data_IF_202513161726
#
_entry.id   IF_202513161726
#
_cell.length_a   1.000
_cell.length_b   1.000
_cell.length_c   1.000
_cell.angle_alpha   90.00
_cell.angle_beta   90.00
_cell.angle_gamma   90.00
#
_symmetry.space_group_name_H-M   'P 1'
#
loop_
_entity.id
_entity.type
_entity.pdbx_description
1 polymer ?
#
# COMPACT_ATOMS: atom_id res chain seq x y z
N UNK A 1 -7.23 -34.58 -19.21
CA UNK A 1 -7.17 -34.80 -17.94
C UNK A 1 -7.12 -34.26 -16.77
N UNK A 2 -7.82 -34.58 -15.89
CA UNK A 2 -8.21 -33.39 -14.73
C UNK A 2 -7.29 -33.41 -13.90
N UNK A 3 -6.92 -32.20 -13.46
CA UNK A 3 -4.90 -31.70 -12.58
C UNK A 3 -5.95 -31.20 -11.67
N UNK A 4 -4.77 -31.67 -10.26
CA UNK A 4 -5.25 -30.84 -9.06
C UNK A 4 -3.55 -30.67 -8.93
N UNK A 5 -3.22 -29.71 -8.21
CA UNK A 5 -1.89 -29.44 -7.98
C UNK A 5 -2.19 -28.35 -6.54
N UNK A 6 -1.30 -28.46 -5.33
CA UNK A 6 -0.75 -27.78 -4.10
C UNK A 6 0.16 -26.91 -4.34
N UNK A 7 0.31 -26.39 -3.59
CA UNK A 7 1.57 -25.71 -3.47
C UNK A 7 1.55 -25.00 -1.69
N UNK A 8 2.89 -24.64 -1.11
CA UNK A 8 2.89 -24.15 0.12
C UNK A 8 4.24 -23.39 -0.51
N UNK A 9 4.02 -22.18 0.79
CA UNK A 9 5.22 -20.88 0.59
C UNK A 9 5.58 -20.66 1.88
N UNK A 10 6.59 -20.04 2.02
CA UNK A 10 7.02 -18.97 3.47
C UNK A 10 7.38 -18.02 2.33
N UNK A 11 6.48 -16.58 3.31
CA UNK A 11 6.98 -15.14 2.83
C UNK A 11 7.41 -14.75 3.90
N UNK A 12 8.66 -13.77 3.76
CA UNK A 12 9.08 -12.88 5.03
C UNK A 12 8.94 -11.38 4.09
N UNK A 13 8.10 -10.57 5.20
CA UNK A 13 7.87 -9.35 4.72
C UNK A 13 8.25 -8.17 5.80
N UNK A 14 9.39 -7.40 5.08
CA UNK A 14 9.71 -6.26 5.70
C UNK A 14 8.80 -5.34 5.52
N UNK A 15 8.11 -4.33 6.69
CA UNK A 15 7.39 -3.65 6.06
C UNK A 15 8.46 -2.82 6.64
N UNK A 16 8.46 -1.27 5.53
CA UNK A 16 9.36 0.07 6.42
C UNK A 16 8.14 1.07 6.35
N UNK A 17 8.00 1.97 7.03
CA UNK A 17 6.95 2.92 7.21
C UNK A 17 8.17 4.21 7.59
N UNK A 18 7.93 5.38 6.92
CA UNK A 18 8.47 6.77 7.44
C UNK A 18 7.44 7.73 7.04
N UNK A 19 7.60 8.69 7.98
CA UNK A 19 7.28 9.86 8.09
C UNK A 19 7.68 10.84 8.18
N UNK A 20 7.81 12.30 7.65
CA UNK A 20 8.78 13.39 7.63
C UNK A 20 7.84 14.66 7.40
N UNK A 21 7.08 15.25 8.48
CA UNK A 21 6.31 16.71 8.25
C UNK A 21 7.33 17.46 8.91
N UNK A 22 7.05 18.91 8.34
CA UNK A 22 7.43 19.98 8.51
C UNK A 22 6.63 21.53 8.11
N UNK A 23 6.44 22.03 9.32
CA UNK A 23 6.12 23.85 8.55
C UNK A 23 7.22 24.73 9.41
N UNK A 24 6.71 25.76 8.28
CA UNK A 24 7.42 26.99 9.05
C UNK A 24 6.99 28.13 8.63
N UNK A 25 6.07 29.54 9.71
CA UNK A 25 5.21 30.39 9.59
C UNK A 25 6.43 31.48 10.17
N UNK A 26 6.42 32.94 9.68
CA UNK A 26 6.88 33.70 10.61
C UNK A 26 6.33 35.18 9.93
N UNK A 27 6.10 35.52 11.26
CA UNK A 27 5.32 37.32 10.91
C UNK A 27 6.18 38.23 11.88
N UNK A 28 6.25 39.49 11.47
CA UNK A 28 6.36 40.39 12.64
C UNK A 28 6.55 40.16 13.96
N UNK A 29 5.43 39.63 14.48
CA UNK A 29 4.90 38.75 15.77
C UNK A 29 5.44 37.73 16.40
N UNK A 30 5.25 37.15 15.39
CA UNK A 30 5.05 35.54 15.37
C UNK A 30 6.04 34.72 14.65
N UNK A 31 6.56 33.57 15.72
CA UNK A 31 7.12 32.95 15.12
C UNK A 31 6.74 31.07 15.15
N UNK A 32 6.58 30.41 14.00
CA UNK A 32 6.41 29.26 14.24
C UNK A 32 7.34 28.00 13.51
N UNK A 33 7.55 27.50 13.99
CA UNK A 33 8.26 26.33 13.42
C UNK A 33 7.71 24.74 13.91
N UNK A 34 7.47 23.75 13.27
CA UNK A 34 7.06 22.59 13.82
C UNK A 34 7.68 21.09 12.75
N UNK A 35 8.43 20.34 13.40
CA UNK A 35 8.94 19.45 12.53
C UNK A 35 8.51 18.49 13.50
N UNK A 36 8.25 17.06 12.60
CA UNK A 36 7.50 15.74 12.98
C UNK A 36 8.07 14.48 12.30
N UNK A 37 8.54 13.60 12.86
CA UNK A 37 9.41 12.54 12.09
C UNK A 37 8.77 11.36 12.61
N UNK A 38 8.28 10.17 12.28
CA UNK A 38 7.83 9.13 13.02
C UNK A 38 8.35 7.63 12.31
N UNK A 39 9.02 6.89 12.60
CA UNK A 39 9.65 5.66 11.55
C UNK A 39 9.16 4.58 12.63
N UNK A 40 9.31 3.14 11.69
CA UNK A 40 8.70 2.24 11.94
C UNK A 40 9.27 1.50 10.91
N UNK A 41 9.65 -0.04 11.60
CA UNK A 41 10.47 -0.85 10.99
C UNK A 41 9.78 -2.55 11.52
N UNK A 42 9.27 -3.04 10.68
CA UNK A 42 8.90 -4.95 10.98
C UNK A 42 8.95 -5.69 10.19
N UNK A 43 9.79 -7.18 10.74
CA UNK A 43 9.88 -8.22 10.19
C UNK A 43 8.90 -9.08 10.11
N UNK A 44 8.04 -9.59 9.72
CA UNK A 44 7.28 -10.77 9.87
C UNK A 44 7.45 -11.87 8.92
N UNK A 45 7.10 -13.20 9.16
CA UNK A 45 6.54 -14.02 8.56
C UNK A 45 5.52 -14.83 8.19
N UNK A 46 5.14 -15.37 7.18
CA UNK A 46 3.73 -15.59 6.72
C UNK A 46 3.88 -17.29 5.91
N UNK A 47 2.73 -17.61 5.71
CA UNK A 47 2.40 -18.63 5.14
C UNK A 47 1.42 -18.54 4.50
N UNK A 48 1.47 -19.11 3.34
CA UNK A 48 0.57 -18.93 1.83
C UNK A 48 0.30 -20.48 1.28
N UNK A 49 -1.36 -21.31 1.39
CA UNK A 49 -0.96 -22.13 0.92
C UNK A 49 -2.16 -22.09 -0.45
N UNK A 50 -1.91 -22.92 -1.23
CA UNK A 50 -2.79 -22.93 -2.29
C UNK A 50 -3.01 -24.22 -2.92
N UNK A 51 -4.46 -24.24 -4.10
CA UNK A 51 -4.64 -25.33 -4.75
C UNK A 51 -5.23 -24.91 -6.00
N UNK A 52 -4.12 -25.70 -7.07
CA UNK A 52 -5.40 -25.64 -8.30
C UNK A 52 -5.98 -26.74 -8.81
N UNK A 53 -6.89 -26.65 -9.72
CA UNK A 53 -8.22 -27.60 -9.93
C UNK A 53 -8.18 -27.41 -11.57
N UNK A 54 -8.16 -28.28 -12.55
CA UNK A 54 -7.73 -28.16 -13.67
C UNK A 54 -9.11 -29.32 -14.25
N UNK A 55 -10.41 -28.48 -14.90
CA UNK A 55 -11.32 -29.42 -15.84
C UNK A 55 -11.94 -29.25 -16.81
N UNK A 56 -11.71 -29.93 -17.79
CA UNK A 56 -11.46 -29.12 -19.24
C UNK A 56 -11.05 -27.96 -19.35
N UNK A 57 -11.40 -26.79 -20.01
CA UNK A 57 -11.25 -25.19 -20.42
C UNK A 57 -11.24 -24.56 -19.05
N UNK A 58 -11.89 -25.35 -18.36
CA UNK A 58 -11.81 -24.90 -16.74
C UNK A 58 -10.81 -24.77 -16.00
N UNK A 59 -10.14 -23.52 -15.21
CA UNK A 59 -9.41 -23.60 -14.45
C UNK A 59 -9.74 -23.03 -12.62
N UNK A 60 -9.57 -23.70 -12.09
CA UNK A 60 -9.60 -23.36 -10.43
C UNK A 60 -9.06 -22.55 -9.66
N UNK A 61 -8.94 -21.70 -8.58
CA UNK A 61 -7.58 -21.18 -8.10
C UNK A 61 -8.00 -20.84 -6.69
N UNK A 62 -7.48 -21.63 -5.22
CA UNK A 62 -7.38 -20.87 -4.74
C UNK A 62 -6.28 -20.73 -3.67
N UNK A 63 -6.05 -19.39 -2.67
CA UNK A 63 -4.51 -19.49 -1.64
C UNK A 63 -5.01 -18.59 -0.61
N UNK A 64 -4.89 -19.06 0.19
CA UNK A 64 -5.07 -18.37 1.40
C UNK A 64 -3.42 -18.23 2.05
N UNK A 65 -3.44 -16.77 2.31
CA UNK A 65 -2.34 -16.81 2.88
C UNK A 65 -2.34 -16.38 4.66
N UNK A 66 -1.81 -16.87 5.71
CA UNK A 66 -1.94 -16.37 7.05
C UNK A 66 -1.72 -15.08 7.54
N UNK A 67 -2.49 -14.68 8.98
CA UNK A 67 -1.51 -13.11 9.45
C UNK A 67 -0.20 -13.42 9.54
N UNK A 68 0.56 -11.92 9.75
CA UNK A 68 2.20 -12.06 9.59
C UNK A 68 2.53 -12.88 11.07
N UNK A 69 3.07 -13.21 11.77
CA UNK A 69 3.97 -13.92 13.12
C UNK A 69 5.11 -12.80 12.82
N UNK A 70 5.15 -11.62 14.04
CA UNK A 70 6.33 -10.73 13.90
C UNK A 70 7.54 -11.24 14.20
N UNK A 71 8.82 -11.19 14.15
CA UNK A 71 9.83 -11.81 14.43
C UNK A 71 10.93 -10.40 15.15
N UNK A 72 10.57 -9.65 14.50
CA UNK A 72 11.24 -7.82 14.80
C UNK A 72 10.55 -6.57 14.46
N UNK A 73 10.33 -5.76 15.32
CA UNK A 73 9.91 -4.33 15.31
C UNK A 73 10.89 -3.35 15.98
N UNK A 74 10.65 -2.34 15.29
CA UNK A 74 11.66 -0.89 15.93
C UNK A 74 10.66 0.04 15.41
N UNK A 75 10.34 0.85 16.47
CA UNK A 75 9.96 2.17 15.92
C UNK A 75 10.67 3.78 16.50
N UNK A 76 10.21 4.93 16.11
CA UNK A 76 10.88 6.01 16.56
C UNK A 76 9.81 7.11 16.38
N UNK A 77 9.62 7.73 16.98
CA UNK A 77 8.52 9.53 17.27
C UNK A 77 9.57 9.99 17.41
N UNK A 78 9.89 11.77 16.64
CA UNK A 78 10.57 12.61 17.46
C UNK A 78 9.16 13.91 16.61
N UNK A 79 9.58 14.63 17.42
CA UNK A 79 8.81 16.12 17.31
C UNK A 79 8.99 17.16 17.74
N UNK A 80 9.85 18.33 17.13
CA UNK A 80 10.29 19.24 17.87
C UNK A 80 9.43 20.43 16.97
N UNK A 81 9.05 21.37 18.33
CA UNK A 81 8.29 22.77 17.42
C UNK A 81 9.13 23.95 18.91
N UNK A 82 8.31 25.27 18.17
CA UNK A 82 8.99 26.36 18.49
C UNK A 82 7.95 27.60 18.21
N UNK A 83 7.08 27.87 18.82
CA UNK A 83 6.30 29.16 18.24
C UNK A 83 6.27 30.19 19.52
N UNK A 84 6.41 31.73 18.96
CA UNK A 84 6.80 33.15 19.28
C UNK A 84 5.75 33.48 19.50
N UNK A 85 4.95 34.39 20.28
CA UNK A 85 3.79 35.57 20.12
C UNK A 85 4.73 37.16 20.69
N UNK A 86 6.11 36.88 20.18
CA UNK A 86 7.21 38.26 20.21
C UNK A 86 7.51 39.11 22.21
N UNK A 87 6.55 38.06 23.04
CA UNK A 87 6.27 38.39 24.33
C UNK A 87 7.70 36.81 25.14
N UNK A 88 6.52 35.85 24.49
CA UNK A 88 7.54 34.15 25.39
C UNK A 88 7.77 33.60 24.24
N UNK A 89 8.69 32.54 24.03
CA UNK A 89 9.03 31.48 22.80
C UNK A 89 8.84 30.59 23.40
N UNK A 90 7.95 29.53 23.35
CA UNK A 90 7.67 27.97 23.72
C UNK A 90 8.28 27.09 22.87
N UNK A 91 9.10 26.59 23.39
CA UNK A 91 9.81 24.94 22.72
C UNK A 91 9.30 23.92 23.41
N UNK A 92 8.91 23.36 22.20
CA UNK A 92 7.87 21.97 22.47
C UNK A 92 9.01 20.85 22.39
N UNK A 93 9.29 19.14 22.87
CA UNK A 93 10.11 18.48 22.18
C UNK A 93 9.42 16.93 22.67
N UNK A 94 9.19 16.59 22.01
CA UNK A 94 8.63 14.63 22.17
C UNK A 94 9.96 13.80 21.49
N UNK A 95 10.44 12.59 21.74
CA UNK A 95 11.51 11.45 21.42
C UNK A 95 10.66 10.71 22.31
N UNK A 96 11.05 9.88 21.21
CA UNK A 96 10.97 8.14 21.78
C UNK A 96 11.93 7.49 20.50
N UNK A 97 12.68 6.68 21.07
CA UNK A 97 13.35 5.95 19.72
C UNK A 97 13.47 4.67 19.74
N UNK A 98 12.48 4.17 20.58
CA UNK A 98 12.10 2.49 21.01
C UNK A 98 10.61 2.88 21.44
N UNK A 99 9.41 3.54 20.73
CA UNK A 99 8.31 3.41 20.77
C UNK A 99 8.06 2.12 19.72
N UNK A 100 7.24 0.98 20.35
CA UNK A 100 7.26 -0.21 19.33
C UNK A 100 5.91 0.36 17.95
N UNK A 101 6.63 -0.02 16.89
CA UNK A 101 5.35 -0.44 15.82
C UNK A 101 4.86 -1.74 15.47
N UNK A 102 3.48 -1.38 15.54
CA UNK A 102 2.73 -3.13 15.58
C UNK A 102 1.70 -2.43 14.23
N UNK A 103 2.23 -2.61 13.27
CA UNK A 103 1.62 -3.02 12.23
C UNK A 103 0.84 -4.06 12.00
N UNK A 104 -0.60 -4.31 11.75
CA UNK A 104 -1.47 -5.26 11.73
C UNK A 104 -1.22 -6.09 10.48
N UNK A 105 -1.02 -7.44 10.52
CA UNK A 105 -0.80 -8.04 8.97
C UNK A 105 -1.98 -9.12 9.53
N UNK A 106 -3.44 -8.69 8.21
CA UNK A 106 -4.37 -9.71 7.91
C UNK A 106 -4.11 -10.68 7.71
N UNK A 107 -5.27 -11.55 7.60
CA UNK A 107 -5.23 -13.02 6.37
C UNK A 107 -5.97 -12.58 5.14
N UNK A 108 -5.21 -13.27 4.08
CA UNK A 108 -5.95 -13.00 2.50
C UNK A 108 -6.21 -14.28 1.97
N UNK A 109 -7.25 -14.33 1.40
CA UNK A 109 -7.90 -15.36 0.72
C UNK A 109 -7.87 -15.14 -0.75
N UNK A 110 -7.48 -15.57 -1.85
CA UNK A 110 -7.78 -14.99 -2.90
C UNK A 110 -8.13 -16.78 -3.92
N UNK A 111 -9.48 -16.40 -4.43
CA UNK A 111 -9.72 -17.37 -5.38
C UNK A 111 -10.23 -17.03 -6.20
N UNK A 112 -10.44 -17.76 -7.58
CA UNK A 112 -10.87 -17.60 -8.82
C UNK A 112 -10.79 -18.50 -9.88
N UNK A 113 -11.29 -18.15 -10.95
CA UNK A 113 -11.13 -19.09 -12.11
C UNK A 113 -10.45 -18.66 -13.26
N UNK A 114 -10.42 -19.75 -14.71
CA UNK A 114 -9.90 -18.93 -15.46
C UNK A 114 -10.92 -20.05 -16.73
N UNK A 115 -11.36 -19.42 -17.54
CA UNK A 115 -11.99 -20.55 -18.86
C UNK A 115 -11.54 -20.22 -20.05
N UNK A 116 -10.96 -20.75 -20.78
CA UNK A 116 -10.24 -21.04 -22.08
C UNK A 116 -11.12 -21.73 -23.36
N UNK A 117 -11.94 -20.86 -23.84
CA UNK A 117 -13.33 -22.11 -24.96
C UNK A 117 -12.19 -22.34 -26.11
N UNK A 118 -12.65 -23.62 -26.24
CA UNK A 118 -12.45 -24.21 -27.30
C UNK A 118 -13.06 -23.46 -28.60
N UNK A 119 -13.77 -23.17 -28.54
CA UNK A 119 -14.75 -22.65 -29.85
C UNK A 119 -13.80 -21.12 -29.85
N UNK A 120 -13.29 -20.76 -29.20
CA UNK A 120 -11.98 -19.30 -29.76
C UNK A 120 -10.65 -19.71 -29.67
N UNK A 121 -10.21 -20.22 -29.57
CA UNK A 121 -8.39 -21.21 -29.73
C UNK A 121 -7.81 -19.80 -29.21
N UNK A 122 -6.95 -19.84 -27.99
CA UNK A 122 -6.25 -18.86 -27.76
C UNK A 122 -6.85 -17.94 -27.06
N UNK A 123 -8.30 -17.81 -26.76
CA UNK A 123 -8.61 -16.73 -26.01
C UNK A 123 -8.65 -17.32 -24.09
N UNK A 124 -8.75 -16.55 -23.16
CA UNK A 124 -8.52 -16.89 -21.96
C UNK A 124 -9.42 -15.57 -21.23
N UNK A 125 -10.29 -16.32 -20.11
CA UNK A 125 -10.91 -14.97 -19.47
C UNK A 125 -10.45 -15.81 -18.31
N UNK A 126 -9.82 -14.71 -17.34
CA UNK A 126 -9.58 -15.05 -15.45
C UNK A 126 -10.42 -14.30 -14.60
N UNK A 127 -11.67 -14.47 -13.93
CA UNK A 127 -11.78 -14.11 -12.63
C UNK A 127 -11.30 -13.91 -11.58
N UNK A 128 -11.13 -13.20 -10.77
CA UNK A 128 -10.46 -13.50 -9.31
C UNK A 128 -11.06 -12.53 -8.20
N UNK A 129 -11.37 -13.44 -7.01
CA UNK A 129 -11.48 -12.46 -5.41
C UNK A 129 -10.18 -12.45 -4.55
N UNK A 130 -9.93 -11.23 -4.69
CA UNK A 130 -9.14 -10.78 -2.98
C UNK A 130 -9.93 -10.60 -2.26
N UNK A 131 -9.67 -11.48 -1.08
CA UNK A 131 -10.70 -11.15 0.23
C UNK A 131 -9.92 -11.01 1.22
N UNK A 132 -9.07 -9.66 1.90
CA UNK A 132 -8.62 -9.61 3.05
C UNK A 132 -8.94 -9.15 4.07
N UNK A 133 -8.87 -9.80 5.23
CA UNK A 133 -9.13 -9.39 6.93
C UNK A 133 -8.73 -9.66 7.85
N UNK A 134 -9.18 -9.88 8.89
CA UNK A 134 -8.54 -10.49 10.64
C UNK A 134 -7.78 -9.56 11.37
N UNK A 135 -7.64 -8.12 11.20
CA UNK A 135 -6.48 -7.41 11.82
C UNK A 135 -7.97 -6.54 12.37
N UNK A 136 -7.92 -6.33 13.41
CA UNK A 136 -9.06 -5.76 14.36
C UNK A 136 -7.91 -4.17 15.03
N UNK A 137 -9.09 -3.10 15.11
CA UNK A 137 -8.38 -1.72 15.72
C UNK A 137 -7.21 -2.13 16.56
N UNK A 138 -5.89 -1.27 16.91
CA UNK A 138 -5.00 -1.41 17.46
C UNK A 138 -3.87 -0.31 17.11
N UNK A 139 -2.99 -0.14 18.25
CA UNK A 139 -2.24 1.27 18.48
C UNK A 139 -0.96 0.84 16.87
N UNK A 140 -0.71 1.19 16.21
CA UNK A 140 0.33 1.25 15.35
C UNK A 140 1.53 1.68 15.62
N UNK A 141 1.44 2.68 17.01
CA UNK A 141 2.38 3.58 17.24
C UNK A 141 1.84 3.89 19.21
N UNK A 142 2.62 3.15 20.48
CA UNK A 142 2.19 3.55 21.31
C UNK A 142 2.18 5.23 21.78
N UNK A 143 1.41 5.63 22.83
CA UNK A 143 1.64 7.21 23.50
C UNK A 143 3.03 7.58 23.32
N UNK A 144 3.93 8.63 23.15
CA UNK A 144 4.97 9.25 23.05
C UNK A 144 5.06 10.19 24.64
N UNK A 145 5.78 10.38 25.45
CA UNK A 145 5.71 11.76 26.03
C UNK A 145 7.28 12.39 26.23
N UNK A 146 7.07 13.75 26.27
CA UNK A 146 7.75 14.74 26.07
C UNK A 146 7.83 15.98 27.19
N UNK A 147 8.71 16.97 27.00
CA UNK A 147 8.40 18.49 27.40
C UNK A 147 8.34 19.63 26.52
N UNK A 148 7.03 20.29 26.79
CA UNK A 148 6.69 21.83 26.84
C UNK A 148 7.84 22.59 27.90
N UNK A 149 8.34 23.64 27.32
CA UNK A 149 9.13 24.70 28.18
C UNK A 149 9.08 25.97 27.57
N UNK A 150 8.28 27.06 28.42
CA UNK A 150 8.04 28.65 28.05
C UNK A 150 9.52 29.22 28.17
N UNK A 151 9.72 30.13 27.52
CA UNK A 151 10.86 30.84 27.79
C UNK A 151 10.46 32.51 27.54
N UNK A 152 10.51 33.29 28.69
CA UNK A 152 9.77 34.46 28.50
C UNK A 152 10.10 34.97 30.21
N UNK A 153 9.00 36.36 30.49
CA UNK A 153 8.96 36.28 31.66
C UNK A 153 8.77 35.82 33.24
N UNK A 154 8.11 34.42 32.81
CA UNK A 154 7.80 33.98 33.93
C UNK A 154 8.18 32.28 33.26
N UNK A 155 9.32 31.74 33.08
CA UNK A 155 9.74 30.18 32.53
C UNK A 155 9.31 29.12 33.28
N UNK A 156 8.94 28.12 32.03
CA UNK A 156 7.53 27.28 32.68
C UNK A 156 8.27 25.53 32.21
N UNK A 157 8.21 24.59 32.85
CA UNK A 157 8.20 23.66 31.73
C UNK A 157 6.92 22.30 32.01
N UNK A 158 6.66 22.24 31.67
CA UNK A 158 5.25 21.04 31.88
C UNK A 158 5.90 19.83 30.59
N UNK A 159 5.15 18.43 31.21
CA UNK A 159 5.12 17.31 30.52
C UNK A 159 3.82 17.37 29.64
N UNK A 160 4.20 16.71 28.03
CA UNK A 160 3.34 16.69 27.27
C UNK A 160 3.16 15.06 26.58
N UNK A 161 2.33 14.65 26.46
CA UNK A 161 1.54 13.51 25.60
C UNK A 161 0.90 13.32 24.37
N UNK A 162 1.98 12.51 23.41
CA UNK A 162 1.50 12.46 22.00
C UNK A 162 0.31 11.37 22.04
N UNK A 163 -0.67 11.24 21.96
CA UNK A 163 -1.61 10.14 21.79
C UNK A 163 -1.24 9.47 20.81
N UNK A 164 -1.55 7.67 21.20
CA UNK A 164 -1.11 6.35 20.42
C UNK A 164 -1.81 6.69 18.54
N UNK A 165 -0.89 5.99 18.04
CA UNK A 165 -1.48 6.43 16.82
C UNK A 165 -2.39 5.37 15.75
N UNK A 166 -3.26 5.66 15.89
CA UNK A 166 -4.51 4.12 15.74
C UNK A 166 -4.69 3.72 14.69
N UNK A 167 -4.99 2.61 14.21
CA UNK A 167 -5.30 2.00 12.45
C UNK A 167 -6.47 0.85 13.12
N UNK A 168 -7.34 1.04 12.49
CA UNK A 168 -8.36 0.09 12.12
C UNK A 168 -8.42 -0.46 10.48
N UNK A 169 -8.86 -1.95 10.67
CA UNK A 169 -8.68 -2.67 9.37
C UNK A 169 -10.31 -3.31 9.25
N UNK A 170 -10.97 -2.69 8.10
CA UNK A 170 -12.30 -3.71 7.53
C UNK A 170 -11.73 -4.93 6.60
N UNK A 171 -12.64 -5.74 6.74
CA UNK A 171 -12.70 -6.92 5.79
C UNK A 171 -12.94 -6.20 4.48
N UNK A 172 -12.16 -6.45 3.69
CA UNK A 172 -12.22 -5.95 1.85
C UNK A 172 -12.50 -7.19 1.15
N UNK A 173 -13.13 -6.82 -0.18
CA UNK A 173 -13.70 -7.81 -1.00
C UNK A 173 -12.94 -7.03 -2.40
N UNK A 174 -12.01 -7.89 -3.42
CA UNK A 174 -11.17 -6.84 -4.32
C UNK A 174 -11.39 -8.01 -5.43
N UNK A 175 -12.46 -7.71 -6.33
CA UNK A 175 -12.64 -8.44 -7.67
C UNK A 175 -11.63 -7.69 -8.38
N UNK A 176 -11.44 -8.65 -9.69
CA UNK A 176 -10.62 -9.09 -10.87
C UNK A 176 -10.87 -9.68 -12.03
N UNK A 177 -10.56 -8.72 -13.31
CA UNK A 177 -11.10 -9.64 -14.53
C UNK A 177 -9.74 -9.62 -15.39
N UNK A 178 -9.70 -10.72 -15.56
CA UNK A 178 -8.16 -10.52 -16.90
C UNK A 178 -8.23 -11.29 -17.87
N UNK A 179 -8.19 -10.82 -19.08
CA UNK A 179 -8.22 -11.88 -20.56
C UNK A 179 -6.92 -11.29 -21.38
N UNK A 180 -6.58 -13.29 -21.79
CA UNK A 180 -5.95 -12.64 -22.35
C UNK A 180 -6.15 -13.71 -24.17
N UNK A 181 -5.56 -13.42 -25.07
CA UNK A 181 -5.98 -13.32 -26.21
C UNK A 181 -4.55 -13.78 -26.66
N UNK A 182 -4.05 -15.09 -27.40
CA UNK A 182 -2.34 -15.70 -28.47
C UNK A 182 -3.11 -15.17 -29.55
N UNK A 183 -2.46 -14.64 -30.45
CA UNK A 183 -2.91 -15.08 -31.86
C UNK A 183 -2.36 -16.07 -32.70
N UNK A 184 -3.02 -16.66 -33.31
CA UNK A 184 -3.36 -17.63 -34.51
C UNK A 184 -2.08 -18.05 -34.86
N UNK A 185 -1.85 -17.03 -35.85
CA UNK A 185 -0.68 -16.47 -36.49
C UNK A 185 0.86 -16.02 -35.70
N UNK A 186 2.19 -16.54 -35.91
CA UNK A 186 3.40 -15.89 -35.30
C UNK A 186 3.34 -14.89 -36.23
N UNK A 187 3.62 -13.52 -35.48
CA UNK A 187 4.28 -12.23 -36.14
C UNK A 187 5.80 -12.21 -35.94
N UNK A 188 6.38 -12.33 -37.07
CA UNK A 188 7.64 -12.48 -37.44
C UNK A 188 8.45 -13.78 -37.20
N UNK A 189 7.63 -14.78 -36.23
CA UNK A 189 8.19 -16.00 -36.16
C UNK A 189 7.87 -16.22 -34.57
N UNK A 190 7.01 -15.56 -33.46
CA UNK A 190 6.75 -15.09 -32.69
C UNK A 190 5.07 -15.46 -32.00
N UNK A 191 5.30 -16.06 -31.02
CA UNK A 191 3.78 -16.35 -30.77
C UNK A 191 3.52 -15.20 -29.72
N UNK A 192 2.38 -14.21 -30.15
CA UNK A 192 2.08 -13.10 -30.09
C UNK A 192 0.77 -13.17 -28.72
N UNK A 193 0.87 -12.33 -27.60
CA UNK A 193 -0.05 -12.29 -26.35
C UNK A 193 -1.01 -11.33 -26.43
N UNK A 194 -2.14 -10.95 -26.46
CA UNK A 194 -2.65 -9.88 -25.88
C UNK A 194 -3.20 -10.37 -24.57
N UNK A 195 -3.18 -8.57 -23.54
CA UNK A 195 -3.52 -9.15 -22.25
C UNK A 195 -4.28 -8.05 -21.54
N UNK A 196 -5.40 -7.83 -21.36
CA UNK A 196 -6.31 -6.90 -20.60
C UNK A 196 -7.02 -7.22 -19.16
N UNK A 197 -6.91 -6.53 -18.06
CA UNK A 197 -7.46 -6.45 -17.07
C UNK A 197 -7.51 -5.93 -16.33
N UNK A 198 -8.93 -5.65 -15.64
CA UNK A 198 -9.57 -4.38 -14.73
C UNK A 198 -9.84 -5.34 -13.12
N UNK A 199 -9.66 -4.14 -12.41
CA UNK A 199 -9.41 -4.47 -10.89
C UNK A 199 -10.13 -3.30 -9.86
N UNK A 200 -10.80 -3.82 -8.87
CA UNK A 200 -11.22 -2.78 -7.76
C UNK A 200 -10.70 -3.36 -6.44
N UNK A 201 -9.87 -2.05 -5.85
CA UNK A 201 -9.03 -2.42 -5.09
C UNK A 201 -9.51 -1.25 -3.61
N UNK A 202 -10.55 -2.26 -2.90
CA UNK A 202 -10.91 -1.81 -1.50
C UNK A 202 -10.16 -1.03 -0.44
N UNK A 203 -9.84 -0.07 -0.05
CA UNK A 203 -8.87 0.35 1.34
C UNK A 203 -9.49 -0.99 1.99
N UNK A 204 -8.42 -1.73 2.90
CA UNK A 204 -8.75 -2.39 3.98
C UNK A 204 -8.55 -1.26 5.43
N UNK A 205 -8.28 0.47 5.07
CA UNK A 205 -8.18 1.10 6.10
C UNK A 205 -10.05 1.60 6.60
N UNK A 206 -10.31 1.20 7.80
CA UNK A 206 -11.80 1.73 8.13
C UNK A 206 -11.35 3.02 9.06
N UNK A 207 -10.45 3.40 9.94
CA UNK A 207 -10.29 4.38 10.49
C UNK A 207 -8.68 4.58 10.60
N UNK A 208 -8.16 5.47 10.64
CA UNK A 208 -6.87 5.66 11.03
C UNK A 208 -6.36 6.90 10.91
N UNK A 209 -5.22 7.36 11.79
CA UNK A 209 -4.20 8.25 12.17
C UNK A 209 -3.30 8.65 11.65
N UNK A 210 -2.67 7.07 11.04
CA UNK A 210 -1.44 6.72 10.12
C UNK A 210 -1.29 7.06 8.31
N UNK A 211 -2.79 6.20 8.44
CA UNK A 211 -2.69 5.85 7.01
C UNK A 211 -4.02 6.57 6.14
N UNK A 212 -4.10 7.34 5.07
CA UNK A 212 -5.36 7.67 3.83
C UNK A 212 -6.24 6.05 3.58
N UNK A 213 -7.62 6.20 3.84
CA UNK A 213 -8.34 5.46 3.41
C UNK A 213 -8.28 5.61 1.71
N UNK A 214 -7.88 4.87 1.00
CA UNK A 214 -8.25 5.11 -1.00
C UNK A 214 -8.54 3.72 -1.36
N UNK A 215 -10.25 3.85 -1.61
CA UNK A 215 -10.36 2.71 -3.09
C UNK A 215 -9.52 3.04 -4.16
N UNK A 216 -9.52 2.05 -4.66
CA UNK A 216 -8.75 2.02 -5.96
C UNK A 216 -9.74 1.54 -7.44
N UNK A 217 -9.60 1.82 -8.61
CA UNK A 217 -9.72 1.53 -9.32
C UNK A 217 -8.88 1.49 -10.80
N UNK A 218 -8.62 0.35 -11.67
CA UNK A 218 -7.62 0.08 -12.08
C UNK A 218 -7.85 -1.13 -13.25
N UNK A 219 -6.72 -0.53 -14.35
CA UNK A 219 -6.82 -1.47 -15.37
C UNK A 219 -5.35 -1.99 -15.97
N UNK A 220 -5.07 -3.15 -16.31
CA UNK A 220 -4.06 -3.12 -17.34
C UNK A 220 -4.20 -3.12 -18.94
N UNK A 221 -3.20 -3.44 -19.58
CA UNK A 221 -2.95 -3.75 -20.74
C UNK A 221 -1.71 -4.06 -21.24
N UNK A 222 -1.74 -5.19 -22.35
CA UNK A 222 0.22 -5.43 -22.81
C UNK A 222 -0.11 -6.58 -23.65
N UNK A 223 0.91 -6.49 -24.69
CA UNK A 223 1.48 -7.58 -25.13
C UNK A 223 2.96 -8.09 -24.69
N UNK A 224 3.03 -9.85 -24.98
CA UNK A 224 3.77 -10.32 -25.06
C UNK A 224 4.70 -11.34 -25.83
N UNK A 225 5.80 -11.57 -26.17
CA UNK A 225 6.26 -12.08 -27.57
C UNK A 225 7.11 -13.23 -26.91
N UNK A 226 6.54 -14.64 -27.66
CA UNK A 226 7.68 -15.80 -27.22
C UNK A 226 8.31 -16.50 -28.27
N UNK A 227 9.98 -16.01 -28.14
CA UNK A 227 10.76 -16.51 -29.09
C UNK A 227 11.38 -17.79 -28.64
N UNK A 228 10.98 -18.91 -28.87
CA UNK A 228 11.61 -20.30 -28.17
C UNK A 228 11.82 -19.98 -26.76
N UNK A 229 12.93 -20.10 -25.67
CA UNK A 229 13.19 -20.11 -24.58
C UNK A 229 12.70 -18.11 -23.94
N UNK A 230 12.64 -17.91 -25.03
CA UNK A 230 12.78 -16.81 -24.43
C UNK A 230 11.20 -15.40 -24.81
N UNK A 231 10.61 -14.97 -23.22
CA UNK A 231 9.85 -14.06 -23.11
C UNK A 231 9.80 -13.22 -23.00
N UNK A 232 9.40 -11.95 -24.04
CA UNK A 232 9.25 -10.63 -23.77
C UNK A 232 7.89 -9.84 -24.19
N UNK A 233 7.66 -9.02 -22.95
CA UNK A 233 6.58 -8.20 -22.38
C UNK A 233 6.46 -6.70 -22.42
N UNK A 234 5.70 -5.97 -22.91
CA UNK A 234 4.96 -4.67 -22.75
C UNK A 234 3.76 -4.16 -21.99
N UNK A 235 3.82 -3.94 -20.92
CA UNK A 235 2.36 -3.41 -20.46
C UNK A 235 2.42 -1.85 -19.86
N UNK A 236 0.96 -1.80 -19.95
CA UNK A 236 0.61 -0.39 -19.02
C UNK A 236 -0.14 -0.68 -18.39
N UNK A 237 -0.23 -0.28 -16.26
CA UNK A 237 -1.18 -0.12 -16.23
C UNK A 237 -1.67 1.41 -15.52
N UNK A 238 -2.72 1.68 -15.63
CA UNK A 238 -3.35 2.77 -15.10
C UNK A 238 -4.58 2.46 -14.07
N UNK A 239 -4.32 3.65 -12.66
CA UNK A 239 -5.01 3.01 -11.29
C UNK A 239 -5.39 4.91 -11.28
N UNK A 240 -6.67 4.85 -10.86
CA UNK A 240 -7.11 5.85 -10.17
C UNK A 240 -8.16 5.66 -9.04
N UNK A 241 -8.51 6.87 -8.27
CA UNK A 241 -8.86 6.51 -6.71
C UNK A 241 -10.82 7.12 -7.35
N UNK A 242 -11.66 6.39 -6.27
CA UNK A 242 -13.02 6.40 -6.73
C UNK A 242 -13.54 7.42 -6.42
N UNK A 243 -13.00 8.33 -5.06
CA UNK A 243 -13.29 9.72 -4.91
C UNK A 243 -12.26 10.64 -5.45
N UNK A 244 -12.82 11.60 -5.55
CA UNK A 244 -12.35 13.03 -5.89
C UNK A 244 -12.17 13.68 -4.56
N UNK A 245 -13.23 13.47 -3.68
CA UNK A 245 -13.06 13.97 -2.13
C UNK A 245 -12.44 13.24 -1.39
N UNK A 246 -11.69 11.73 -1.43
CA UNK A 246 -10.77 11.36 -0.45
C UNK A 246 -9.32 10.52 -0.23
N UNK A 247 -8.46 11.25 -1.96
CA UNK A 247 -7.31 11.02 -2.02
C UNK A 247 -6.16 11.82 -1.40
N UNK A 248 -6.27 11.90 -0.18
CA UNK A 248 -5.25 12.17 0.57
C UNK A 248 -4.29 10.91 0.76
N UNK A 249 -3.97 10.37 -0.42
CA UNK A 249 -3.12 9.46 -0.55
C UNK A 249 -1.42 9.44 -0.88
N UNK A 250 -0.78 9.31 -0.80
CA UNK A 250 1.35 9.01 -0.94
C UNK A 250 0.92 8.55 -2.38
N UNK A 251 1.92 9.07 -2.69
CA UNK A 251 2.29 8.63 -3.94
C UNK A 251 3.83 9.28 -3.23
N UNK A 252 4.78 8.04 -3.37
CA UNK A 252 6.04 8.35 -3.41
C UNK A 252 6.72 8.62 -4.60
N UNK A 253 6.88 10.17 -5.07
CA UNK A 253 7.30 10.38 -5.74
C UNK A 253 8.89 11.20 -5.44
N UNK A 254 10.26 10.65 -5.29
CA UNK A 254 11.46 11.46 -4.57
C UNK A 254 11.30 12.81 -5.52
N UNK A 255 11.54 13.98 -4.28
CA UNK A 255 11.61 15.29 -4.74
C UNK A 255 10.33 15.91 -5.26
N UNK A 256 9.50 15.96 -4.21
CA UNK A 256 9.18 17.78 -4.42
C UNK A 256 8.22 18.59 -3.00
N UNK A 257 8.91 18.43 -2.00
CA UNK A 257 8.16 18.91 -0.74
C UNK A 257 7.47 20.17 -0.95
N UNK A 258 6.03 20.04 -1.38
CA UNK A 258 5.28 21.11 -0.84
C UNK A 258 3.95 20.55 -0.20
N UNK A 259 3.54 20.79 0.98
CA UNK A 259 2.32 20.46 1.74
C UNK A 259 1.40 21.71 1.48
N UNK A 260 0.66 21.30 1.13
CA UNK A 260 -0.38 22.90 1.27
C UNK A 260 -1.21 21.94 2.55
N UNK A 261 -1.90 22.83 3.37
CA UNK A 261 -2.45 22.53 4.70
C UNK A 261 -3.22 21.29 4.67
N UNK A 262 -3.02 20.33 5.19
CA UNK A 262 -3.69 19.39 5.02
C UNK A 262 -4.73 19.27 6.43
N UNK A 263 -5.77 20.37 6.44
CA UNK A 263 -7.05 20.95 7.06
C UNK A 263 -7.90 20.76 6.27
N UNK A 264 -8.15 21.50 5.21
CA UNK A 264 -8.62 21.59 4.32
C UNK A 264 -9.64 20.23 4.33
N UNK A 265 -11.05 19.84 4.52
CA UNK A 265 -12.19 18.32 4.60
C UNK A 265 -12.36 18.81 3.10
N UNK A 266 -12.56 19.63 2.34
CA UNK A 266 -12.83 20.21 0.71
C UNK A 266 -11.89 19.84 -0.07
N UNK A 267 -10.66 19.60 0.26
CA UNK A 267 -9.29 19.55 -0.56
C UNK A 267 -9.49 18.21 -1.28
N UNK A 268 -9.44 18.13 -2.61
CA UNK A 268 -10.07 16.77 -3.44
C UNK A 268 -9.31 16.50 -4.33
N UNK A 269 -8.00 15.75 -3.70
CA UNK A 269 -7.46 14.87 -4.77
C UNK A 269 -7.30 13.71 -5.52
N UNK A 270 -6.79 14.23 -6.82
CA UNK A 270 -7.10 12.72 -7.51
C UNK A 270 -6.10 11.89 -7.79
N UNK A 271 -5.23 11.11 -7.30
CA UNK A 271 -4.28 9.78 -7.45
C UNK A 271 -4.69 9.10 -8.88
N UNK A 272 -3.57 9.54 -10.17
CA UNK A 272 -3.85 8.64 -11.14
C UNK A 272 -2.31 8.55 -11.23
N UNK A 273 -2.02 7.26 -11.51
CA UNK A 273 -0.50 6.95 -11.98
C UNK A 273 -0.77 6.07 -13.24
N UNK A 274 0.19 6.04 -14.04
CA UNK A 274 0.36 5.16 -15.55
C UNK A 274 1.65 4.66 -14.79
N UNK A 275 1.87 3.53 -15.17
CA UNK A 275 3.28 2.61 -15.21
C UNK A 275 3.49 1.96 -16.50
N UNK A 276 4.74 1.86 -17.22
CA UNK A 276 5.03 1.27 -18.24
C UNK A 276 6.31 0.23 -17.51
N UNK A 277 5.91 -1.02 -18.03
CA UNK A 277 6.61 -2.22 -17.67
C UNK A 277 7.35 -2.94 -19.08
N UNK A 278 8.81 -3.26 -19.31
CA UNK A 278 9.48 -4.00 -20.25
C UNK A 278 9.67 -5.08 -19.10
N UNK A 279 9.81 -6.41 -19.46
CA UNK A 279 9.97 -7.22 -19.04
C UNK A 279 10.50 -8.31 -20.27
N UNK A 280 11.40 -9.05 -19.54
CA UNK A 280 12.15 -10.54 -20.46
C UNK A 280 12.52 -11.68 -19.48
N UNK A 281 11.97 -12.38 -19.86
CA UNK A 281 12.35 -13.91 -18.91
C UNK A 281 12.64 -15.28 -19.76
N UNK A 282 13.61 -15.69 -19.44
CA UNK A 282 14.18 -16.90 -19.84
C UNK A 282 13.49 -18.48 -19.64
N UNK A 283 12.87 -19.43 -20.19
CA UNK A 283 12.84 -20.59 -19.65
C UNK A 283 13.56 -21.89 -20.04
N UNK A 284 14.69 -22.24 -19.08
CA UNK A 284 15.83 -23.10 -18.90
C UNK A 284 15.11 -24.51 -19.35
#
# INVERSE_FOLDING_TARGET
>A
GDRLQFGLSLEAWLIDYRYDSGTSAADGLTLLTATYNESGRRLALRTAIGSQFQLRTWRFGAMLRSPGLVVGEQGKISSSSTSGDGVNTTHTEIGDEQVGFAMPLPWSLTCGAAWAPEAVPGFEMEGNLAITGGASAGDVFASASGTATVIGASPSTSSIELAPRRLDLRMVYNPRLGLAYRFPNPLAGHTVRAHLGGYIEYSPVENSDVFTKLDLLGGTAGISFDKGPMLLGIGGAYVTSSSISDAVGFITSPGSGLNPDLSDANASFAVRTFVLTISSSYRF
#
